data_IF_453837538488
#
_entry.id   IF_453837538488
#
_cell.length_a   1.000
_cell.length_b   1.000
_cell.length_c   1.000
_cell.angle_alpha   90.00
_cell.angle_beta   90.00
_cell.angle_gamma   90.00
#
_symmetry.space_group_name_H-M   'P 1'
#
loop_
_entity.id
_entity.type
_entity.pdbx_description
1 polymer ?
#
# COMPACT_ATOMS: atom_id res chain seq x y z
N UNK A 1 -17.87 24.82 -3.78
CA UNK A 1 -18.77 23.95 -2.92
C UNK A 1 -17.39 23.39 -2.59
N UNK A 2 -16.86 23.58 -1.20
CA UNK A 2 -15.49 23.02 -0.50
C UNK A 2 -16.18 22.61 0.83
N UNK A 3 -16.58 21.12 0.31
CA UNK A 3 -16.63 20.34 1.75
C UNK A 3 -15.97 19.86 2.48
N UNK A 4 -15.07 19.69 3.27
CA UNK A 4 -13.86 18.96 4.39
C UNK A 4 -12.59 18.21 3.38
N UNK A 5 -11.49 19.22 3.44
CA UNK A 5 -10.47 18.45 2.48
C UNK A 5 -9.95 17.51 4.34
N UNK A 6 -10.11 16.27 3.98
CA UNK A 6 -9.87 15.15 4.89
C UNK A 6 -8.64 14.92 4.58
N UNK A 7 -7.51 14.92 5.55
CA UNK A 7 -6.07 14.39 5.47
C UNK A 7 -5.94 13.09 6.31
N UNK A 8 -5.66 12.25 6.15
CA UNK A 8 -5.88 11.04 7.15
C UNK A 8 -4.49 10.51 7.13
N UNK A 9 -3.55 10.02 8.31
CA UNK A 9 -2.43 9.12 8.28
C UNK A 9 -2.80 8.22 8.95
N UNK A 10 -2.16 7.07 8.70
CA UNK A 10 -2.07 6.00 9.06
C UNK A 10 -0.97 5.62 9.04
N UNK A 11 -1.00 4.20 10.15
CA UNK A 11 0.79 3.32 9.99
C UNK A 11 0.13 2.00 10.09
N UNK A 12 0.58 0.70 9.25
CA UNK A 12 0.48 0.01 8.46
C UNK A 12 1.57 -1.07 8.80
N UNK A 13 0.96 -2.30 9.12
CA UNK A 13 2.17 -3.53 9.47
C UNK A 13 1.90 -4.69 9.02
N UNK A 14 2.54 -5.84 8.18
CA UNK A 14 1.66 -6.59 7.59
C UNK A 14 2.97 -7.84 7.98
N UNK A 15 2.48 -9.39 7.57
CA UNK A 15 3.49 -10.00 6.70
C UNK A 15 3.20 -10.77 5.44
N UNK A 16 4.40 -10.49 4.59
CA UNK A 16 4.36 -10.75 2.97
C UNK A 16 5.11 -12.30 3.10
N UNK A 17 4.42 -13.37 2.16
CA UNK A 17 5.38 -14.36 1.80
C UNK A 17 5.12 -14.44 0.64
N UNK A 18 5.93 -15.57 -0.41
CA UNK A 18 5.67 -15.45 -2.09
C UNK A 18 5.46 -16.83 -2.04
N UNK A 19 5.20 -16.82 -2.99
CA UNK A 19 4.41 -18.12 -4.23
C UNK A 19 5.22 -18.41 -5.09
N UNK A 20 5.90 -19.59 -5.21
CA UNK A 20 6.14 -19.66 -6.94
C UNK A 20 7.67 -19.10 -7.10
N UNK A 21 8.63 -18.22 -5.94
CA UNK A 21 9.42 -17.66 -6.04
C UNK A 21 10.73 -18.68 -5.81
N UNK A 22 11.48 -18.33 -6.09
CA UNK A 22 12.97 -19.51 -5.79
C UNK A 22 13.70 -19.26 -4.80
N UNK A 23 13.80 -17.81 -4.34
CA UNK A 23 14.20 -17.49 -3.25
C UNK A 23 13.22 -17.26 -1.96
N UNK A 24 11.96 -17.76 -2.08
CA UNK A 24 11.14 -18.03 -0.69
C UNK A 24 11.20 -16.76 -0.03
N UNK A 25 10.45 -15.66 -0.98
CA UNK A 25 10.62 -14.42 0.45
C UNK A 25 9.53 -14.65 1.26
N UNK A 26 10.06 -13.76 2.52
CA UNK A 26 9.30 -13.43 4.22
C UNK A 26 9.69 -11.97 3.88
N UNK A 27 8.71 -10.91 4.35
CA UNK A 27 9.16 -9.72 4.81
C UNK A 27 8.05 -9.19 5.47
N UNK A 28 8.18 -8.09 6.18
CA UNK A 28 6.95 -7.52 7.07
C UNK A 28 7.07 -6.34 6.83
N UNK A 29 6.35 -5.58 5.57
CA UNK A 29 6.14 -3.86 5.30
C UNK A 29 5.54 -3.30 6.04
N UNK A 30 5.81 -2.56 6.75
CA UNK A 30 5.51 -1.23 7.29
C UNK A 30 5.60 0.34 6.40
N UNK A 31 4.21 0.72 6.54
CA UNK A 31 3.68 1.43 5.75
C UNK A 31 3.28 2.66 6.55
N UNK A 32 3.96 4.05 6.34
CA UNK A 32 3.05 4.96 6.81
C UNK A 32 2.65 5.76 5.41
N UNK A 33 1.38 6.10 5.44
CA UNK A 33 0.17 6.59 4.56
C UNK A 33 -0.43 7.53 4.83
N UNK A 34 -0.17 8.80 3.96
CA UNK A 34 -0.97 9.92 3.78
C UNK A 34 -2.02 9.73 3.18
N UNK A 35 -3.08 10.43 3.43
CA UNK A 35 -4.56 9.79 2.36
C UNK A 35 -4.92 11.72 2.27
N UNK A 36 -5.62 12.10 0.78
CA UNK A 36 -5.81 13.36 0.60
C UNK A 36 -7.49 12.81 -0.05
N UNK A 37 -8.39 12.80 0.85
CA UNK A 37 -9.88 12.86 0.41
C UNK A 37 -10.33 13.45 -0.94
N UNK A 38 -10.22 12.98 -1.82
CA UNK A 38 -10.75 13.81 -3.44
C UNK A 38 -12.09 14.27 -3.88
N UNK A 39 -12.80 13.67 -3.29
CA UNK A 39 -14.46 13.84 -3.39
C UNK A 39 -14.94 13.89 -1.99
N UNK A 40 -16.18 14.42 -1.89
CA UNK A 40 -17.02 14.21 -0.59
C UNK A 40 -17.82 12.93 -0.86
N UNK A 41 -18.88 12.58 -0.07
CA UNK A 41 -19.29 10.81 -0.03
C UNK A 41 -20.59 11.41 -1.15
N UNK A 42 -20.07 10.31 -2.18
CA UNK A 42 -21.70 10.72 -3.49
C UNK A 42 -21.92 9.39 -3.86
N UNK A 43 -22.37 8.77 -4.77
CA UNK A 43 -23.33 7.94 -5.95
C UNK A 43 -24.57 7.44 -4.35
N UNK A 44 -25.29 6.44 -5.41
CA UNK A 44 -26.28 5.94 -4.39
C UNK A 44 -26.13 4.40 -4.11
N UNK A 45 -27.00 4.09 -3.46
CA UNK A 45 -26.88 2.22 -3.43
C UNK A 45 -25.58 1.79 -2.75
N UNK A 46 -25.72 0.65 -3.00
CA UNK A 46 -24.39 -0.13 -2.69
C UNK A 46 -22.88 0.75 -2.89
N UNK A 47 -23.16 1.40 -4.22
CA UNK A 47 -21.74 1.99 -4.67
C UNK A 47 -21.86 3.71 -3.77
N UNK A 48 -22.56 3.83 -3.23
CA UNK A 48 -22.34 5.13 -1.84
C UNK A 48 -20.76 5.22 -1.54
N UNK A 49 -20.57 6.31 -1.42
CA UNK A 49 -18.94 5.96 -1.07
C UNK A 49 -18.32 7.70 -1.76
N UNK A 50 -16.96 7.47 -0.93
CA UNK A 50 -15.87 8.52 -1.42
C UNK A 50 -14.49 8.03 -2.16
N UNK A 51 -13.57 8.94 -2.36
CA UNK A 51 -12.53 8.34 -3.51
C UNK A 51 -11.10 9.44 -2.68
N UNK A 52 -9.91 8.53 -2.04
CA UNK A 52 -8.76 9.42 -1.82
C UNK A 52 -7.85 8.94 -2.17
N UNK A 53 -6.90 9.61 -2.52
CA UNK A 53 -5.26 9.34 -3.24
C UNK A 53 -4.48 9.62 -2.06
N UNK A 54 -3.60 8.41 -1.95
CA UNK A 54 -2.73 7.55 -1.04
C UNK A 54 -1.56 7.78 -1.71
N UNK A 55 -0.42 8.35 -0.48
CA UNK A 55 0.71 8.76 -0.70
C UNK A 55 1.43 7.98 0.50
N UNK A 56 2.38 6.90 0.14
CA UNK A 56 2.73 5.95 1.02
C UNK A 56 4.03 5.96 1.24
N UNK A 57 5.17 6.22 2.63
CA UNK A 57 6.56 5.97 2.36
C UNK A 57 6.43 3.99 2.93
N UNK A 58 7.14 3.09 2.23
CA UNK A 58 7.36 1.94 2.79
C UNK A 58 8.86 1.63 3.28
N UNK A 59 8.91 0.92 4.24
CA UNK A 59 10.25 -0.27 5.03
C UNK A 59 9.78 -1.60 5.29
N UNK A 60 10.61 -2.33 4.93
CA UNK A 60 10.07 -3.70 4.72
C UNK A 60 10.81 -4.54 5.09
N UNK A 61 11.93 -4.55 6.20
CA UNK A 61 12.63 -5.68 6.61
C UNK A 61 12.42 -7.31 6.40
N UNK A 62 13.43 -8.01 5.78
CA UNK A 62 13.11 -9.21 4.96
C UNK A 62 13.64 -10.12 6.33
N UNK A 63 13.10 -11.36 6.46
CA UNK A 63 12.58 -12.29 7.40
C UNK A 63 13.63 -13.42 6.86
N UNK A 64 13.21 -13.76 5.30
CA UNK A 64 13.81 -14.88 4.71
C UNK A 64 14.30 -14.03 3.37
N UNK A 65 15.27 -14.64 2.60
CA UNK A 65 15.58 -13.66 1.19
C UNK A 65 16.96 -12.88 1.49
N UNK A 66 17.29 -13.04 0.06
CA UNK A 66 18.59 -13.03 -0.07
C UNK A 66 18.87 -11.24 -0.22
N UNK A 67 17.61 -10.26 0.05
CA UNK A 67 17.55 -8.65 0.26
C UNK A 67 17.64 -9.09 1.47
N UNK A 68 18.32 -7.99 2.76
CA UNK A 68 17.93 -8.03 3.77
C UNK A 68 16.50 -6.68 4.32
N UNK A 69 16.41 -6.35 3.12
CA UNK A 69 15.10 -4.99 3.33
C UNK A 69 14.92 -4.69 1.89
N UNK A 70 13.88 -3.88 1.80
CA UNK A 70 12.86 -2.94 1.16
C UNK A 70 12.53 -2.22 1.00
N UNK A 71 12.95 -0.72 0.58
CA UNK A 71 12.64 0.37 0.85
C UNK A 71 11.84 1.58 0.01
N UNK A 72 10.91 1.99 0.13
CA UNK A 72 10.32 2.86 -1.57
C UNK A 72 8.57 3.41 -1.24
N UNK A 73 8.60 4.21 -2.14
CA UNK A 73 7.09 5.19 -2.65
C UNK A 73 6.20 4.13 -3.47
N UNK A 74 4.87 4.33 -2.36
CA UNK A 74 3.72 3.53 -2.89
C UNK A 74 2.61 4.87 -3.45
N UNK A 75 1.85 4.90 -4.04
CA UNK A 75 0.93 5.96 -4.40
C UNK A 75 -0.25 5.52 -5.10
N UNK A 76 -1.28 6.12 -5.12
CA UNK A 76 -2.45 5.10 -5.55
C UNK A 76 -3.83 5.43 -5.05
N UNK A 77 -5.00 5.39 -5.90
CA UNK A 77 -6.68 5.56 -5.40
C UNK A 77 -6.88 4.45 -4.29
N UNK A 78 -7.86 5.09 -3.59
CA UNK A 78 -9.00 3.96 -2.40
C UNK A 78 -10.04 4.62 -2.93
N UNK A 79 -11.20 3.68 -3.11
CA UNK A 79 -12.59 4.05 -3.68
C UNK A 79 -13.18 3.09 -1.67
N UNK A 80 -13.57 3.86 -1.11
CA UNK A 80 -14.36 3.73 0.36
C UNK A 80 -15.90 3.58 0.15
N UNK A 81 -16.65 2.28 0.21
CA UNK A 81 -17.66 1.65 0.70
C UNK A 81 -18.50 2.38 1.54
N UNK A 82 -19.02 3.60 1.46
CA UNK A 82 -19.46 3.99 3.25
C UNK A 82 -21.09 3.90 2.78
N UNK A 83 -21.95 2.88 3.53
CA UNK A 83 -23.59 2.91 3.58
C UNK A 83 -23.58 3.59 5.06
N UNK A 84 -24.92 4.07 5.01
CA UNK A 84 -25.54 4.47 6.45
C UNK A 84 -25.62 3.27 7.46
N UNK A 85 -25.23 3.62 8.50
CA UNK A 85 -25.35 2.46 9.58
C UNK A 85 -24.22 1.12 9.65
N UNK A 86 -23.71 1.12 8.63
CA UNK A 86 -22.42 -0.20 9.09
C UNK A 86 -21.36 0.22 9.72
N UNK A 87 -20.75 -0.61 10.74
CA UNK A 87 -19.80 -0.21 11.69
C UNK A 87 -18.66 -0.75 10.71
N UNK A 88 -18.41 -1.03 9.55
CA UNK A 88 -17.07 -1.61 8.67
C UNK A 88 -17.17 -0.81 7.42
N UNK A 89 -16.43 -0.17 6.99
CA UNK A 89 -16.47 0.42 5.78
C UNK A 89 -15.38 -0.55 4.78
N UNK A 90 -15.97 -1.09 3.89
CA UNK A 90 -15.08 -2.01 2.93
C UNK A 90 -14.18 -0.80 2.05
N UNK A 91 -13.16 -1.19 1.19
CA UNK A 91 -12.55 -0.13 0.31
C UNK A 91 -12.22 -1.23 -0.70
N UNK A 92 -11.78 -0.29 -1.86
CA UNK A 92 -11.10 -1.00 -3.07
C UNK A 92 -9.89 -0.19 -2.82
N UNK A 93 -8.47 -0.24 -3.14
CA UNK A 93 -7.72 0.25 -2.99
C UNK A 93 -6.55 -0.49 -4.24
N UNK A 94 -5.52 0.43 -5.24
CA UNK A 94 -4.69 -0.08 -5.63
C UNK A 94 -3.66 1.22 -5.70
N UNK A 95 -2.09 0.66 -5.06
CA UNK A 95 -1.46 1.45 -5.10
C UNK A 95 -0.06 0.84 -6.26
N UNK A 96 0.74 1.47 -6.87
CA UNK A 96 1.63 1.41 -7.73
C UNK A 96 2.86 2.06 -6.78
N UNK A 97 4.29 1.49 -7.44
CA UNK A 97 5.21 2.23 -6.65
C UNK A 97 6.72 1.70 -7.11
N UNK A 98 7.71 2.52 -6.33
CA UNK A 98 9.06 2.04 -6.68
C UNK A 98 9.21 1.57 -5.18
N UNK A 99 10.60 0.66 -5.93
CA UNK A 99 11.08 -0.17 -4.62
C UNK A 99 13.11 0.08 -4.60
N UNK A 100 13.29 -0.13 -3.97
CA UNK A 100 14.58 -0.05 -3.77
C UNK A 100 15.19 -1.07 -2.49
N UNK A 101 15.87 -2.09 -2.99
CA UNK A 101 16.67 -3.01 -2.25
C UNK A 101 18.07 -2.51 -2.42
N UNK A 102 19.09 -3.66 -1.41
CA UNK A 102 20.19 -4.02 -1.94
C UNK A 102 20.04 -5.25 -1.60
N UNK A 103 20.56 -5.93 -3.21
CA UNK A 103 21.04 -7.41 -3.29
C UNK A 103 22.02 -7.62 -2.56
N UNK A 104 22.55 -9.23 -2.03
CA UNK A 104 23.47 -9.59 -1.36
C UNK A 104 24.74 -10.51 -2.68
N UNK A 105 24.10 -10.53 -3.91
CA UNK A 105 25.03 -11.20 -5.18
C UNK A 105 24.04 -12.71 -4.83
N UNK A 106 22.71 -12.98 -4.73
CA UNK A 106 22.46 -14.22 -4.89
C UNK A 106 21.55 -14.36 -6.35
N UNK A 107 22.30 -15.06 -6.66
CA UNK A 107 21.37 -15.30 -8.01
C UNK A 107 19.72 -15.31 -8.14
N UNK A 108 18.77 -14.26 -9.00
CA UNK A 108 17.72 -14.21 -9.17
C UNK A 108 17.12 -13.39 -7.87
N UNK A 109 17.95 -12.59 -7.40
CA UNK A 109 17.44 -11.20 -6.02
C UNK A 109 16.55 -10.55 -6.79
N UNK A 110 16.24 -9.86 -5.85
CA UNK A 110 15.19 -8.74 -6.66
C UNK A 110 16.22 -7.34 -7.14
N UNK A 111 16.11 -6.15 -7.79
CA UNK A 111 16.41 -5.16 -8.05
C UNK A 111 18.15 -5.78 -8.48
N UNK A 112 18.58 -6.58 -9.25
CA UNK A 112 19.29 -6.59 -10.09
C UNK A 112 19.13 -6.24 -11.67
N UNK A 113 17.93 -5.65 -12.18
CA UNK A 113 17.74 -5.35 -13.21
C UNK A 113 18.03 -4.53 -13.94
N UNK A 114 18.83 -3.63 -12.65
CA UNK A 114 19.21 -1.98 -13.31
C UNK A 114 20.93 -1.72 -12.85
N UNK A 115 21.40 -3.06 -12.60
CA UNK A 115 23.03 -2.65 -12.64
C UNK A 115 23.43 -2.47 -14.05
#
# INVERSE_FOLDING_TARGET
MFGEDVVTLSAETAGLFSIGNSNNYRYLPQLITVGWQLDEIGNEDWTRGNTEFLFSGMYAPVIHGPNPWFTGGLFGPRYNFIQEGWPVIPYLESRVGFMFTNATGAADSQGQDFC
#
